data_IF_348733750324
#
_entry.id   IF_348733750324
#
_cell.length_a   1.000
_cell.length_b   1.000
_cell.length_c   1.000
_cell.angle_alpha   90.00
_cell.angle_beta   90.00
_cell.angle_gamma   90.00
#
_symmetry.space_group_name_H-M   'P 1'
#
loop_
_entity.id
_entity.type
_entity.pdbx_description
1 polymer ?
#
# COMPACT_ATOMS: atom_id res chain seq x y z
N UNK A 1 -22.62 23.61 3.35
CA UNK A 1 -22.47 22.76 4.62
C UNK A 1 -20.88 23.00 4.25
N UNK A 2 -19.59 24.02 5.03
CA UNK A 2 -18.48 23.78 4.42
C UNK A 2 -17.99 22.55 5.68
N UNK A 3 -17.28 21.12 5.25
CA UNK A 3 -16.82 20.84 5.57
C UNK A 3 -15.52 20.86 6.21
N UNK A 4 -14.98 21.23 7.82
CA UNK A 4 -13.90 22.27 8.11
C UNK A 4 -12.66 21.40 7.17
N UNK A 5 -11.32 22.26 6.45
CA UNK A 5 -10.52 22.15 6.35
C UNK A 5 -9.59 21.12 7.09
N UNK A 6 -9.51 19.73 7.22
CA UNK A 6 -8.36 19.19 7.88
C UNK A 6 -6.92 19.58 7.94
N UNK A 7 -6.24 20.39 8.41
CA UNK A 7 -4.95 20.81 8.66
C UNK A 7 -3.88 19.12 7.70
N UNK A 8 -3.44 19.53 7.10
CA UNK A 8 -2.58 18.61 6.98
C UNK A 8 -1.47 17.70 8.30
N UNK A 9 -1.94 16.39 7.86
CA UNK A 9 -1.05 15.71 9.06
C UNK A 9 0.50 16.24 9.32
N UNK A 10 1.09 16.22 10.60
CA UNK A 10 2.08 16.92 10.78
C UNK A 10 3.35 16.31 9.74
N UNK A 11 4.07 17.14 9.25
CA UNK A 11 5.24 17.05 8.57
C UNK A 11 5.82 15.38 8.15
N UNK A 12 5.57 14.60 7.53
CA UNK A 12 6.64 13.59 7.05
C UNK A 12 7.95 13.35 7.78
N UNK A 13 8.77 13.20 9.17
CA UNK A 13 9.24 13.26 9.54
C UNK A 13 11.04 13.20 8.12
N UNK A 14 11.78 13.86 8.45
CA UNK A 14 12.68 13.83 7.37
C UNK A 14 13.29 12.17 7.09
N UNK A 15 13.72 12.46 5.66
CA UNK A 15 14.05 10.96 5.14
C UNK A 15 15.07 10.42 5.99
N UNK A 16 16.08 10.94 6.36
CA UNK A 16 17.39 10.78 7.44
C UNK A 16 16.83 9.88 8.72
N UNK A 17 15.66 10.47 9.70
CA UNK A 17 15.67 10.04 10.72
C UNK A 17 14.67 8.94 10.13
N UNK A 18 14.10 8.21 8.78
CA UNK A 18 13.42 6.93 8.81
C UNK A 18 14.57 5.77 8.29
N UNK A 19 15.68 6.44 8.05
CA UNK A 19 17.11 5.43 7.68
C UNK A 19 17.47 5.15 8.68
N UNK A 20 17.73 5.76 9.57
CA UNK A 20 18.75 5.36 11.34
C UNK A 20 18.42 3.64 11.64
N UNK A 21 16.65 3.72 11.30
CA UNK A 21 16.53 2.14 11.69
C UNK A 21 17.09 1.17 11.37
N UNK A 22 17.45 1.44 9.70
CA UNK A 22 17.73 0.73 8.79
C UNK A 22 19.36 0.64 8.66
N UNK A 23 20.10 1.55 9.60
CA UNK A 23 21.39 1.63 9.48
C UNK A 23 22.35 0.09 10.31
N UNK A 24 21.87 -0.05 11.40
CA UNK A 24 21.94 -0.95 11.70
C UNK A 24 21.42 -2.68 11.51
N UNK A 25 19.91 -2.12 11.35
CA UNK A 25 19.42 -3.79 10.92
C UNK A 25 19.35 -4.31 9.72
N UNK A 26 20.50 -5.40 9.64
CA UNK A 26 19.83 -6.61 8.54
C UNK A 26 19.32 -7.52 8.85
N UNK A 27 18.17 -8.33 7.70
CA UNK A 27 18.43 -9.74 8.08
C UNK A 27 19.35 -10.49 7.46
N UNK A 28 18.98 -11.77 7.75
CA UNK A 28 20.38 -13.22 7.65
C UNK A 28 20.28 -13.32 6.25
N UNK A 29 21.15 -13.95 5.62
CA UNK A 29 21.52 -14.67 4.35
C UNK A 29 20.51 -14.85 3.18
N UNK A 30 19.80 -15.36 4.19
CA UNK A 30 18.21 -16.73 3.31
C UNK A 30 16.90 -14.70 3.51
N UNK A 31 17.43 -13.94 4.20
CA UNK A 31 15.94 -12.78 4.13
C UNK A 31 15.71 -12.58 2.56
N UNK A 32 15.05 -12.20 2.06
CA UNK A 32 14.32 -11.08 1.00
C UNK A 32 15.06 -10.05 0.64
N UNK A 33 15.84 -9.77 -0.54
CA UNK A 33 16.66 -8.41 -0.84
C UNK A 33 15.09 -7.57 -0.80
N UNK A 34 15.71 -6.14 -0.68
CA UNK A 34 14.82 -4.99 -1.02
C UNK A 34 14.09 -4.90 -2.41
N UNK A 35 14.94 -5.65 -4.02
CA UNK A 35 14.54 -5.40 -5.30
C UNK A 35 13.24 -6.52 -5.18
N UNK A 36 13.49 -7.52 -4.74
CA UNK A 36 12.34 -8.66 -4.95
C UNK A 36 11.07 -8.34 -4.29
N UNK A 37 11.40 -7.49 -3.28
CA UNK A 37 10.08 -6.96 -2.52
C UNK A 37 9.22 -6.24 -3.51
N UNK A 38 10.49 -5.43 -3.96
CA UNK A 38 9.79 -4.43 -4.53
C UNK A 38 9.03 -5.02 -6.13
N UNK A 39 9.59 -5.85 -6.54
CA UNK A 39 8.99 -6.19 -7.57
C UNK A 39 7.75 -7.39 -7.11
N UNK A 40 8.08 -8.35 -6.03
CA UNK A 40 6.61 -8.92 -5.84
C UNK A 40 5.51 -8.15 -5.82
N UNK A 41 5.39 -6.51 -5.20
CA UNK A 41 4.88 -5.42 -4.82
C UNK A 41 3.92 -5.32 -6.01
N UNK A 42 4.65 -5.09 -7.47
CA UNK A 42 4.68 -4.19 -8.39
C UNK A 42 3.43 -5.72 -9.34
N UNK A 43 3.95 -7.06 -9.47
CA UNK A 43 3.25 -7.76 -9.94
C UNK A 43 1.98 -8.28 -8.96
N UNK A 44 1.68 -7.97 -7.80
CA UNK A 44 0.39 -8.38 -6.81
C UNK A 44 -0.53 -6.98 -7.03
N UNK A 45 0.06 -5.52 -7.33
CA UNK A 45 -0.74 -5.13 -8.04
C UNK A 45 -0.91 -5.07 -9.11
N UNK A 46 -0.21 -5.16 -10.07
CA UNK A 46 -0.99 -5.53 -11.47
C UNK A 46 -2.06 -6.64 -11.39
N UNK A 47 -1.65 -7.67 -11.01
CA UNK A 47 -2.36 -8.96 -10.75
C UNK A 47 -3.72 -8.37 -10.36
N UNK A 48 -3.65 -8.07 -9.08
CA UNK A 48 -5.06 -7.66 -8.25
C UNK A 48 -5.44 -6.66 -7.99
N UNK A 49 -5.14 -5.34 -8.62
CA UNK A 49 -5.11 -4.05 -8.45
C UNK A 49 -5.05 -3.14 -9.82
N UNK A 50 -4.90 -3.93 -11.03
CA UNK A 50 -4.31 -3.09 -12.30
C UNK A 50 -5.93 -2.35 -12.78
N UNK A 51 -5.67 -2.51 -14.22
CA UNK A 51 -7.14 -1.77 -14.76
C UNK A 51 -8.50 -2.25 -14.57
N UNK A 52 -8.74 -3.69 -14.59
CA UNK A 52 -9.89 -4.17 -14.32
C UNK A 52 -9.69 -4.62 -12.79
N UNK A 53 -11.12 -4.31 -12.29
CA UNK A 53 -10.63 -4.88 -10.17
C UNK A 53 -11.57 -6.18 -10.41
N UNK A 54 -11.74 -7.47 -9.61
CA UNK A 54 -12.72 -7.78 -8.63
C UNK A 54 -12.43 -8.10 -7.47
N UNK A 55 -13.69 -8.05 -6.61
CA UNK A 55 -13.71 -8.61 -5.21
C UNK A 55 -12.23 -9.68 -4.96
N UNK A 56 -12.25 -11.21 -5.79
CA UNK A 56 -11.34 -12.25 -5.61
C UNK A 56 -9.99 -11.74 -5.88
N UNK A 57 -9.73 -11.00 -6.78
CA UNK A 57 -8.19 -10.20 -7.12
C UNK A 57 -7.91 -9.45 -6.08
N UNK A 58 -8.42 -8.35 -5.42
CA UNK A 58 -8.19 -7.49 -4.54
C UNK A 58 -8.08 -8.24 -3.00
N UNK A 59 -8.71 -9.17 -2.91
CA UNK A 59 -8.54 -10.09 -1.91
C UNK A 59 -7.27 -11.17 -1.86
N UNK A 60 -6.96 -11.35 -3.23
CA UNK A 60 -5.62 -11.87 -2.91
C UNK A 60 -4.64 -11.01 -3.34
N UNK A 61 -4.80 -9.93 -3.73
CA UNK A 61 -3.37 -9.06 -3.56
C UNK A 61 -3.63 -8.57 -2.40
N UNK A 62 -4.33 -8.09 -1.45
CA UNK A 62 -4.34 -7.31 -0.30
C UNK A 62 -3.60 -9.03 0.92
N UNK A 63 -3.91 -10.29 1.00
CA UNK A 63 -3.32 -11.07 1.57
C UNK A 63 -2.03 -10.92 1.43
N UNK A 64 -1.79 -11.09 -0.40
CA UNK A 64 0.28 -11.37 -0.35
C UNK A 64 0.92 -10.19 0.07
N UNK A 65 -0.24 -9.03 0.21
CA UNK A 65 0.49 -7.38 0.05
C UNK A 65 0.92 -7.69 1.84
N UNK A 66 -0.42 -8.41 2.50
CA UNK A 66 0.34 -8.65 4.37
C UNK A 66 1.07 -9.70 4.21
N UNK A 67 1.43 -10.41 3.71
CA UNK A 67 2.67 -11.52 3.95
C UNK A 67 4.17 -10.67 3.37
N UNK A 68 3.90 -9.73 2.48
CA UNK A 68 5.24 -8.88 2.07
C UNK A 68 5.71 -8.14 3.01
N UNK A 69 4.72 -7.23 3.61
CA UNK A 69 4.54 -6.37 4.82
C UNK A 69 5.27 -7.36 6.13
N UNK A 70 4.91 -8.49 6.61
CA UNK A 70 5.50 -8.87 7.07
C UNK A 70 6.94 -9.69 6.98
N UNK A 71 7.38 -10.48 5.46
CA UNK A 71 8.82 -10.66 5.63
C UNK A 71 9.37 -9.29 5.71
N UNK A 72 8.84 -8.18 5.41
CA UNK A 72 9.89 -6.75 5.48
C UNK A 72 9.78 -6.27 6.75
N UNK A 73 8.94 -6.39 7.98
CA UNK A 73 9.04 -6.98 9.05
C UNK A 73 10.19 -7.67 9.73
N UNK A 74 9.98 -8.92 8.93
CA UNK A 74 11.30 -9.92 9.97
C UNK A 74 12.72 -9.31 9.38
N UNK A 75 12.77 -8.47 8.56
CA UNK A 75 13.77 -8.22 8.38
C UNK A 75 14.22 -8.51 6.57
N UNK A 76 15.54 -7.72 6.12
CA UNK A 76 15.37 -7.95 4.78
C UNK A 76 17.17 -7.80 4.65
N UNK A 77 17.52 -8.64 3.51
CA UNK A 77 18.80 -8.41 3.39
C UNK A 77 19.07 -7.49 2.67
N UNK A 78 20.26 -6.70 3.45
CA UNK A 78 20.89 -5.41 2.74
C UNK A 78 22.66 -5.73 3.26
N UNK A 79 23.42 -5.57 2.17
CA UNK A 79 24.70 -5.13 1.88
C UNK A 79 25.52 -3.93 1.79
N UNK A 80 24.38 -3.37 1.00
CA UNK A 80 25.34 -2.18 0.93
C UNK A 80 24.37 -0.96 1.44
N UNK A 81 25.20 0.27 1.38
CA UNK A 81 24.14 1.89 1.50
C UNK A 81 22.86 1.70 0.53
N UNK A 82 22.61 1.63 -0.36
CA UNK A 82 22.08 1.75 -1.57
C UNK A 82 21.09 0.45 -1.61
N UNK A 83 21.15 -0.80 -0.60
CA UNK A 83 20.27 -1.81 -0.15
C UNK A 83 19.36 -1.07 0.93
N UNK A 84 20.09 -0.17 1.21
CA UNK A 84 19.56 0.49 2.85
C UNK A 84 18.39 1.45 2.26
N UNK A 85 18.43 1.93 0.92
CA UNK A 85 17.65 3.11 0.81
C UNK A 85 16.35 2.49 -0.17
N UNK A 86 17.06 1.27 -0.80
CA UNK A 86 15.78 0.70 -1.38
C UNK A 86 15.13 0.03 -0.60
N UNK A 87 15.31 -0.45 0.70
CA UNK A 87 14.51 -1.36 1.91
C UNK A 87 13.79 -0.56 2.45
N UNK A 88 14.14 0.89 2.69
CA UNK A 88 12.84 1.99 2.88
C UNK A 88 11.71 2.05 1.89
N UNK A 89 12.37 2.05 0.38
CA UNK A 89 11.48 1.96 -0.81
C UNK A 89 10.55 1.20 -0.66
N UNK A 90 10.77 -0.63 -0.63
CA UNK A 90 9.88 -1.38 -0.77
C UNK A 90 9.41 -1.33 0.67
N UNK A 91 9.07 -0.67 1.73
CA UNK A 91 8.31 -0.70 2.70
C UNK A 91 7.05 0.71 2.61
N UNK A 92 7.73 1.49 2.26
CA UNK A 92 6.66 2.41 1.86
C UNK A 92 6.28 1.56 0.58
N UNK A 93 6.64 0.72 -0.70
CA UNK A 93 5.51 0.62 -1.57
C UNK A 93 4.82 -0.69 -1.15
N UNK A 94 5.20 -1.52 0.08
CA UNK A 94 4.01 -2.61 0.61
C UNK A 94 3.09 -1.78 1.13
N UNK A 95 3.29 -0.90 2.07
CA UNK A 95 2.25 0.44 2.97
C UNK A 95 1.17 1.14 2.19
N UNK A 96 1.70 1.43 0.76
CA UNK A 96 1.27 2.20 0.00
C UNK A 96 0.12 1.22 -0.98
N UNK A 97 0.55 0.14 -1.35
CA UNK A 97 0.13 -1.23 -1.76
C UNK A 97 -1.60 -1.55 -1.04
N UNK A 98 -1.03 -1.84 0.46
CA UNK A 98 -2.19 -1.97 1.12
C UNK A 98 -3.42 -1.32 0.69
N UNK A 99 -2.49 -0.04 1.24
CA UNK A 99 -3.52 1.43 1.12
C UNK A 99 -4.74 1.18 -0.02
N UNK A 100 -3.90 1.12 -1.39
CA UNK A 100 -4.71 1.15 -2.58
C UNK A 100 -5.46 0.25 -2.67
N UNK A 101 -5.14 -0.96 -2.52
CA UNK A 101 -5.37 -2.65 -3.40
C UNK A 101 -7.18 -2.03 -1.92
N UNK A 102 -7.17 -2.03 -0.46
CA UNK A 102 -8.14 -2.22 1.06
C UNK A 102 -9.26 -1.05 0.13
N UNK A 103 -8.24 0.27 -0.27
CA UNK A 103 -9.50 0.97 -1.02
C UNK A 103 -10.28 0.67 -2.16
N UNK A 104 -9.65 0.20 -2.81
CA UNK A 104 -10.45 -0.32 -3.88
C UNK A 104 -11.32 -1.39 -3.72
N UNK A 105 -10.60 -2.22 -2.62
CA UNK A 105 -11.73 -3.49 -2.03
C UNK A 105 -13.10 -3.01 -1.70
N UNK A 106 -13.32 -1.82 -0.93
CA UNK A 106 -14.40 -1.07 -0.14
C UNK A 106 -15.15 -0.24 -1.26
N UNK A 107 -14.31 0.32 -2.13
CA UNK A 107 -15.40 0.98 -2.85
C UNK A 107 -16.04 -0.41 -3.86
N UNK A 108 -17.11 -0.35 -4.06
CA UNK A 108 -18.13 -1.12 -4.33
C UNK A 108 -18.99 -0.41 -6.01
N UNK A 109 -17.82 0.13 -6.81
CA UNK A 109 -18.72 0.68 -7.98
C UNK A 109 -17.47 0.45 -8.64
N UNK A 110 -18.06 1.44 -10.32
CA UNK A 110 -16.60 1.91 -11.11
C UNK A 110 -16.81 3.14 -11.48
N UNK A 111 -15.81 4.00 -11.56
CA UNK A 111 -15.63 4.93 -11.70
C UNK A 111 -14.10 5.67 -12.29
N UNK A 112 -13.89 6.16 -13.05
CA UNK A 112 -12.71 6.76 -13.63
C UNK A 112 -11.72 5.62 -13.97
N UNK A 113 -10.57 5.79 -13.89
CA UNK A 113 -9.70 4.90 -13.33
C UNK A 113 -9.75 3.31 -12.13
N UNK A 114 -11.17 3.65 -11.81
CA UNK A 114 -11.60 2.93 -10.93
C UNK A 114 -12.55 1.67 -11.52
N UNK A 115 -12.08 0.44 -12.02
CA UNK A 115 -13.23 -0.35 -12.92
C UNK A 115 -13.34 -1.59 -12.01
N UNK A 116 -14.34 -1.68 -11.95
CA UNK A 116 -14.69 -3.42 -11.02
C UNK A 116 -15.41 -4.05 -11.54
N UNK A 117 -15.10 -5.27 -12.39
CA UNK A 117 -16.03 -5.96 -13.31
C UNK A 117 -17.33 -6.40 -12.32
N UNK A 118 -17.27 -6.99 -11.30
CA UNK A 118 -18.25 -7.01 -10.30
C UNK A 118 -18.90 -6.28 -9.83
N UNK A 119 -18.99 -4.91 -10.22
CA UNK A 119 -19.58 -3.65 -10.22
C UNK A 119 -19.28 -2.74 -11.30
N UNK A 120 -19.81 -2.81 -11.86
CA UNK A 120 -19.53 -1.87 -13.52
C UNK A 120 -20.22 -0.43 -13.64
N UNK A 121 -21.16 -0.23 -12.82
CA UNK A 121 -21.96 0.72 -12.92
C UNK A 121 -21.81 1.43 -11.91
N UNK A 122 -21.82 3.18 -12.09
CA UNK A 122 -21.54 3.86 -11.00
C UNK A 122 -22.82 3.79 -10.34
N UNK A 123 -22.49 4.45 -9.42
CA UNK A 123 -23.54 4.27 -8.36
C UNK A 123 -23.09 5.83 -7.06
N UNK A 124 -23.70 6.81 -7.63
CA UNK A 124 -23.56 8.17 -6.77
C UNK A 124 -24.14 8.03 -6.02
N UNK A 125 -25.35 7.52 -5.22
CA UNK A 125 -26.05 7.52 -4.35
C UNK A 125 -25.21 6.62 -3.07
N UNK A 126 -24.59 5.93 -3.28
CA UNK A 126 -23.63 5.25 -2.22
C UNK A 126 -22.43 6.44 -2.44
N UNK A 127 -21.93 6.12 -3.35
CA UNK A 127 -20.24 6.51 -3.81
C UNK A 127 -19.41 7.82 -4.19
N UNK A 128 -20.54 8.52 -4.31
CA UNK A 128 -20.46 10.10 -4.44
C UNK A 128 -19.84 10.78 -2.89
N UNK A 129 -18.74 10.11 -2.48
CA UNK A 129 -18.03 10.57 -1.26
C UNK A 129 -15.90 10.19 -1.62
N UNK A 130 -15.21 10.37 -0.66
CA UNK A 130 -14.24 10.09 -0.62
C UNK A 130 -13.50 8.98 0.30
N UNK A 131 -13.27 7.80 -0.08
CA UNK A 131 -12.29 6.44 0.56
C UNK A 131 -11.49 7.50 0.87
N UNK A 132 -10.97 7.37 2.55
CA UNK A 132 -10.16 8.01 3.47
C UNK A 132 -9.36 6.87 4.19
N UNK A 133 -8.09 6.74 3.79
CA UNK A 133 -7.30 5.75 4.54
C UNK A 133 -6.38 6.27 5.66
N UNK A 134 -6.30 6.00 6.92
CA UNK A 134 -5.99 6.63 8.12
C UNK A 134 -4.67 6.70 7.97
N UNK A 135 -3.75 6.79 8.51
CA UNK A 135 -2.28 6.57 8.37
C UNK A 135 -2.31 6.03 9.78
N UNK A 136 -1.57 4.81 10.11
CA UNK A 136 -1.26 3.72 11.35
C UNK A 136 -1.91 3.05 11.72
N UNK A 137 -3.05 3.13 11.06
CA UNK A 137 -4.42 2.17 11.61
C UNK A 137 -4.66 1.52 10.25
N UNK A 138 -4.63 1.72 9.12
CA UNK A 138 -5.00 0.87 7.91
C UNK A 138 -6.49 0.88 7.92
N UNK A 139 -6.94 2.08 8.80
CA UNK A 139 -8.54 2.00 8.83
C UNK A 139 -8.85 2.61 7.65
N UNK A 140 -10.22 2.21 6.63
CA UNK A 140 -10.65 2.75 5.82
C UNK A 140 -11.99 3.24 6.48
N UNK A 141 -12.06 4.68 5.97
CA UNK A 141 -13.29 5.64 6.40
C UNK A 141 -13.90 6.35 5.11
N UNK A 142 -14.96 6.29 4.82
CA UNK A 142 -15.46 6.16 3.75
C UNK A 142 -16.24 7.77 4.08
N UNK A 143 -16.24 8.63 3.79
CA UNK A 143 -16.53 10.25 4.01
C UNK A 143 -17.07 11.17 2.96
#
# INVERSE_FOLDING_TARGET
>A
MRRGHRPPPATAPASSARLAPLQGSSGGADAPRPDEIRDAVRATLLEGAGLYRTRTGLERAIARLEALAQAVGAGLAMRTPRDRLRALEAQNMVKTGLHVARSALARTESRGAHQRTDHAARDDARWLRHVIVEAGSSRIAIQ
#
